data_IF_035921307410
#
_entry.id   IF_035921307410
#
_cell.length_a   1.000
_cell.length_b   1.000
_cell.length_c   1.000
_cell.angle_alpha   90.00
_cell.angle_beta   90.00
_cell.angle_gamma   90.00
#
_symmetry.space_group_name_H-M   'P 1'
#
loop_
_entity.id
_entity.type
_entity.pdbx_description
1 polymer ?
#
# COMPACT_ATOMS: atom_id res chain seq x y z
N UNK A 1 1.74 -19.12 -18.02
CA UNK A 1 0.92 -17.99 -18.39
C UNK A 1 2.04 -16.91 -18.55
N UNK A 2 2.20 -16.50 -19.23
CA UNK A 2 3.14 -15.52 -18.26
C UNK A 2 1.98 -14.17 -18.25
N UNK A 3 2.53 -13.70 -16.98
CA UNK A 3 1.42 -12.42 -16.64
C UNK A 3 2.07 -11.39 -17.05
N UNK A 4 1.61 -10.89 -18.16
CA UNK A 4 2.07 -9.72 -18.90
C UNK A 4 1.42 -8.22 -17.49
N UNK A 5 2.80 -8.12 -17.02
CA UNK A 5 2.93 -7.02 -16.46
C UNK A 5 2.69 -6.00 -16.82
N UNK A 6 1.51 -5.23 -16.89
CA UNK A 6 1.44 -3.61 -17.81
C UNK A 6 2.16 -3.21 -16.91
N UNK A 7 3.29 -2.54 -17.35
CA UNK A 7 4.36 -1.75 -16.73
C UNK A 7 3.41 0.00 -16.53
N UNK A 8 2.38 0.41 -16.04
CA UNK A 8 1.24 1.35 -15.40
C UNK A 8 2.01 1.88 -14.59
N UNK A 9 2.32 3.49 -14.86
CA UNK A 9 2.67 3.90 -13.62
C UNK A 9 1.45 4.77 -12.64
N UNK A 10 1.54 4.76 -11.68
CA UNK A 10 0.23 5.42 -10.94
C UNK A 10 -0.25 6.93 -12.12
N UNK A 11 -1.14 7.19 -12.24
CA UNK A 11 -1.73 8.33 -12.85
C UNK A 11 -1.50 8.35 -14.67
N UNK A 12 -1.31 6.98 -14.94
CA UNK A 12 -0.80 6.82 -16.60
C UNK A 12 -2.87 6.73 -16.65
N UNK A 13 -3.12 7.33 -18.23
CA UNK A 13 -4.38 6.77 -18.37
C UNK A 13 -4.10 5.68 -19.81
N UNK A 14 -5.04 4.89 -19.12
CA UNK A 14 -5.37 3.44 -19.97
C UNK A 14 -6.55 3.78 -20.52
N UNK A 15 -6.01 3.51 -21.77
CA UNK A 15 -8.03 3.99 -23.37
C UNK A 15 -7.89 2.20 -23.80
N UNK A 16 -8.90 1.93 -23.31
CA UNK A 16 -8.90 0.68 -24.30
C UNK A 16 -10.34 -0.01 -24.38
N UNK A 17 -10.39 -0.72 -25.58
CA UNK A 17 -12.03 -1.40 -25.73
C UNK A 17 -12.10 -2.33 -24.82
N UNK A 18 -13.26 -2.62 -23.66
CA UNK A 18 -13.32 -3.00 -22.39
C UNK A 18 -14.88 -4.10 -22.72
N UNK A 19 -15.06 -4.92 -22.20
CA UNK A 19 -16.30 -5.64 -22.71
C UNK A 19 -16.29 -5.74 -20.95
N UNK A 20 -17.64 -5.03 -21.00
CA UNK A 20 -18.67 -4.35 -19.43
C UNK A 20 -19.24 -5.88 -19.64
N UNK A 21 -19.44 -6.81 -18.35
CA UNK A 21 -20.36 -7.87 -17.96
C UNK A 21 -20.60 -7.28 -16.37
N UNK A 22 -21.95 -7.28 -16.02
CA UNK A 22 -22.62 -7.78 -14.24
C UNK A 22 -21.60 -8.25 -13.92
N UNK A 23 -21.13 -8.38 -12.64
CA UNK A 23 -20.80 -10.06 -11.94
C UNK A 23 -21.79 -10.74 -11.48
N UNK A 24 -21.49 -11.96 -12.08
CA UNK A 24 -22.30 -12.87 -11.90
C UNK A 24 -22.15 -13.27 -11.00
N UNK A 25 -23.26 -13.91 -9.92
CA UNK A 25 -23.03 -14.60 -9.17
C UNK A 25 -22.76 -16.36 -9.18
N UNK A 26 -21.43 -16.81 -8.53
CA UNK A 26 -21.12 -18.03 -8.50
C UNK A 26 -22.01 -18.67 -7.24
N UNK A 27 -22.69 -19.59 -7.81
CA UNK A 27 -23.61 -20.68 -6.57
C UNK A 27 -22.82 -21.37 -5.76
N UNK A 28 -21.06 -20.99 -5.48
CA UNK A 28 -20.69 -21.61 -4.50
C UNK A 28 -20.05 -20.81 -3.89
N UNK A 29 -20.45 -20.33 -2.69
CA UNK A 29 -19.44 -19.54 -1.96
C UNK A 29 -20.12 -17.98 -1.13
N UNK A 30 -18.46 -17.29 -1.50
CA UNK A 30 -19.39 -15.44 -1.50
C UNK A 30 -19.95 -15.38 -2.86
N UNK A 31 -21.08 -14.77 -2.56
CA UNK A 31 -21.69 -14.09 -3.49
C UNK A 31 -21.02 -12.72 -4.45
N UNK A 32 -20.39 -12.64 -4.99
CA UNK A 32 -19.46 -12.22 -5.54
C UNK A 32 -20.01 -10.74 -5.90
N UNK A 33 -21.41 -10.66 -6.32
CA UNK A 33 -22.32 -9.44 -6.85
C UNK A 33 -22.46 -9.11 -5.48
N UNK A 34 -23.05 -9.27 -4.42
CA UNK A 34 -23.42 -8.45 -3.13
C UNK A 34 -22.01 -8.03 -2.75
N UNK A 35 -20.71 -8.39 -2.59
CA UNK A 35 -19.24 -7.85 -2.47
C UNK A 35 -18.98 -7.04 -3.68
N UNK A 36 -19.10 -6.83 -4.54
CA UNK A 36 -19.17 -6.01 -5.52
C UNK A 36 -20.19 -4.64 -5.09
N UNK A 37 -21.00 -5.19 -5.19
CA UNK A 37 -22.17 -3.49 -4.44
C UNK A 37 -21.98 -3.52 -3.40
N UNK A 38 -21.11 -4.16 -2.61
CA UNK A 38 -21.30 -3.51 -1.25
C UNK A 38 -19.64 -2.31 -1.22
N UNK A 39 -18.98 -2.40 -2.09
CA UNK A 39 -18.10 -1.73 -2.50
C UNK A 39 -18.25 -0.06 -4.13
N UNK A 40 -19.98 -0.46 -4.44
CA UNK A 40 -20.53 0.56 -5.24
C UNK A 40 -20.05 0.07 -6.58
N UNK A 41 -19.24 -1.20 -6.87
CA UNK A 41 -19.05 -1.58 -8.10
C UNK A 41 -20.26 -2.16 -8.50
N UNK A 42 -20.55 -1.97 -10.17
CA UNK A 42 -22.26 -2.38 -10.62
C UNK A 42 -21.52 -3.11 -11.92
N UNK A 43 -20.29 -2.59 -12.29
CA UNK A 43 -19.88 -3.22 -13.67
C UNK A 43 -18.43 -3.77 -13.54
N UNK A 44 -18.30 -4.93 -14.26
CA UNK A 44 -16.53 -5.68 -14.34
C UNK A 44 -15.89 -5.40 -15.42
N UNK A 45 -15.08 -4.96 -15.76
CA UNK A 45 -14.62 -5.32 -16.84
C UNK A 45 -13.81 -6.39 -17.77
N UNK A 46 -13.48 -6.51 -18.46
CA UNK A 46 -11.90 -7.50 -18.88
C UNK A 46 -11.31 -6.84 -20.82
N UNK A 47 -10.47 -6.93 -20.21
CA UNK A 47 -9.72 -6.69 -21.15
C UNK A 47 -8.49 -8.07 -22.01
N UNK A 48 -8.96 -8.30 -22.76
CA UNK A 48 -8.49 -9.61 -23.72
C UNK A 48 -6.59 -9.52 -24.00
N UNK A 49 -5.92 -9.93 -24.07
CA UNK A 49 -4.48 -9.87 -24.40
C UNK A 49 -4.38 -9.18 -25.50
N UNK A 50 -5.16 -9.71 -26.96
CA UNK A 50 -5.54 -9.23 -28.22
C UNK A 50 -5.84 -7.74 -28.44
N UNK A 51 -6.64 -6.95 -27.63
CA UNK A 51 -7.00 -6.09 -27.89
C UNK A 51 -5.54 -4.93 -27.86
N UNK A 52 -5.94 -4.05 -28.79
CA UNK A 52 -4.51 -2.79 -28.61
C UNK A 52 -5.07 -1.84 -27.86
N UNK A 53 -4.72 -1.68 -26.13
CA UNK A 53 -4.92 -0.43 -25.66
C UNK A 53 -3.72 0.35 -25.32
N UNK A 54 -3.51 1.89 -25.19
CA UNK A 54 -2.52 2.84 -25.47
C UNK A 54 -2.88 3.23 -24.16
N UNK A 55 -1.70 3.67 -23.32
CA UNK A 55 -1.40 3.98 -22.50
C UNK A 55 -0.37 5.47 -22.73
N UNK A 56 -1.41 6.42 -22.08
CA UNK A 56 -0.92 8.36 -22.32
C UNK A 56 -0.68 8.06 -20.58
N UNK A 57 0.73 9.18 -20.13
CA UNK A 57 1.55 9.46 -19.16
C UNK A 57 0.09 10.75 -18.48
N UNK A 58 -0.51 10.44 -17.86
CA UNK A 58 -1.33 11.21 -16.91
C UNK A 58 -0.40 12.77 -16.30
N UNK A 59 -1.48 13.52 -15.70
CA UNK A 59 -0.98 14.64 -14.80
C UNK A 59 -1.06 13.74 -13.36
N UNK A 60 0.92 13.55 -13.01
CA UNK A 60 1.19 13.31 -11.83
C UNK A 60 0.94 14.57 -10.49
N UNK A 61 0.69 14.46 -9.51
CA UNK A 61 0.23 14.80 -8.17
C UNK A 61 1.94 14.83 -7.97
N UNK A 62 2.78 16.13 -7.91
CA UNK A 62 3.88 15.79 -7.49
C UNK A 62 4.42 15.19 -6.12
N UNK A 63 3.63 15.39 -5.16
CA UNK A 63 3.90 14.55 -3.94
C UNK A 63 3.90 13.13 -3.94
N UNK A 64 2.68 12.85 -4.51
CA UNK A 64 2.37 11.56 -4.17
C UNK A 64 2.99 10.54 -5.50
N UNK A 65 3.18 10.92 -6.49
CA UNK A 65 4.41 10.90 -7.63
C UNK A 65 5.57 10.34 -6.97
N UNK A 66 6.42 11.27 -6.02
CA UNK A 66 7.67 10.82 -5.67
C UNK A 66 6.93 9.80 -4.29
N UNK A 67 6.62 9.67 -3.39
CA UNK A 67 6.41 8.92 -2.34
C UNK A 67 5.81 7.27 -2.97
N UNK A 68 5.28 7.41 -4.02
CA UNK A 68 5.46 5.84 -5.17
C UNK A 68 6.71 5.42 -5.64
N UNK A 69 7.46 6.13 -6.11
CA UNK A 69 8.92 6.36 -6.28
C UNK A 69 9.58 5.54 -5.55
N UNK A 70 9.55 6.29 -4.28
CA UNK A 70 10.08 5.90 -3.14
C UNK A 70 10.04 4.53 -2.92
N UNK A 71 8.59 4.05 -2.82
CA UNK A 71 8.26 2.94 -2.38
C UNK A 71 8.36 1.82 -3.67
N UNK A 72 8.44 2.04 -5.19
CA UNK A 72 8.73 1.31 -5.80
C UNK A 72 10.63 0.81 -5.49
N UNK A 73 11.05 1.79 -5.38
CA UNK A 73 12.72 1.81 -5.18
C UNK A 73 12.69 1.06 -4.16
N UNK A 74 12.27 1.08 -2.86
CA UNK A 74 12.36 -0.07 -1.94
C UNK A 74 11.91 -1.25 -1.85
N UNK A 75 11.28 -0.92 -2.50
CA UNK A 75 10.38 -2.88 -2.68
C UNK A 75 11.83 -3.23 -3.87
N UNK A 76 12.18 -2.63 -4.36
CA UNK A 76 13.02 -3.52 -5.55
C UNK A 76 14.92 -3.51 -4.57
N UNK A 77 14.57 -2.79 -3.89
CA UNK A 77 15.96 -2.73 -3.24
C UNK A 77 15.59 -4.46 -1.96
N UNK A 78 14.83 -4.54 -1.53
CA UNK A 78 13.94 -5.75 -0.67
C UNK A 78 14.14 -6.50 -1.66
N UNK A 79 13.60 -6.69 -2.59
CA UNK A 79 13.49 -8.15 -3.54
C UNK A 79 15.13 -8.54 -4.00
N UNK A 80 15.95 -7.28 -4.44
CA UNK A 80 17.63 -7.83 -4.69
C UNK A 80 17.75 -7.83 -3.04
N UNK A 81 18.06 -7.61 -2.16
CA UNK A 81 18.69 -8.56 -1.05
C UNK A 81 17.99 -9.73 -0.45
N UNK A 82 16.54 -9.67 -0.19
CA UNK A 82 16.16 -11.13 0.22
C UNK A 82 15.73 -12.13 -0.77
N UNK A 83 15.61 -13.14 -0.10
CA UNK A 83 14.80 -14.26 -1.31
C UNK A 83 13.45 -14.19 -1.39
N UNK A 84 13.02 -14.61 -2.90
CA UNK A 84 11.55 -14.08 -3.11
C UNK A 84 10.20 -14.27 -2.26
N UNK A 85 10.97 -15.37 -1.24
CA UNK A 85 9.82 -15.17 0.17
C UNK A 85 9.42 -14.94 1.42
N UNK A 86 10.78 -14.20 1.45
CA UNK A 86 10.93 -13.24 2.24
C UNK A 86 10.87 -11.68 2.06
N UNK A 87 11.05 -11.56 0.57
CA UNK A 87 11.01 -10.10 0.06
C UNK A 87 9.70 -9.78 -0.18
N UNK A 88 9.03 -10.79 -0.83
CA UNK A 88 7.28 -10.67 -0.22
C UNK A 88 6.78 -10.24 1.16
N UNK A 89 6.75 -11.29 2.30
CA UNK A 89 6.73 -10.77 3.26
C UNK A 89 6.99 -9.32 3.80
N UNK A 90 8.01 -9.35 3.73
CA UNK A 90 8.90 -7.30 4.61
C UNK A 90 7.91 -7.00 3.55
N UNK A 91 7.76 -6.83 2.06
CA UNK A 91 7.25 -5.77 1.10
C UNK A 91 5.60 -5.78 2.11
N UNK A 92 4.96 -6.34 1.95
CA UNK A 92 3.62 -6.47 2.84
C UNK A 92 3.67 -5.99 4.42
N UNK A 93 4.66 -6.29 4.92
CA UNK A 93 4.91 -5.77 6.64
C UNK A 93 4.51 -4.15 6.30
N UNK A 94 5.87 -3.88 5.88
CA UNK A 94 6.52 -2.91 5.81
C UNK A 94 6.22 -1.63 4.79
N UNK A 95 5.68 -1.80 3.52
CA UNK A 95 4.55 -1.00 2.66
C UNK A 95 3.34 -1.35 2.37
N UNK A 96 3.23 -2.41 2.93
CA UNK A 96 1.47 -2.99 2.60
C UNK A 96 1.65 -3.80 0.92
N UNK A 97 2.34 -3.61 0.76
CA UNK A 97 2.17 -4.40 -0.95
C UNK A 97 2.60 -5.85 -0.96
N UNK A 98 1.08 -6.39 -1.15
CA UNK A 98 1.33 -8.02 -0.86
C UNK A 98 1.30 -9.15 -2.49
N UNK A 99 1.72 -7.88 -3.27
CA UNK A 99 2.07 -8.44 -4.76
C UNK A 99 2.73 -9.67 -4.81
N UNK A 100 3.57 -9.21 -4.24
CA UNK A 100 4.53 -10.38 -4.11
C UNK A 100 4.81 -11.94 -3.35
N UNK A 101 3.66 -11.89 -2.05
CA UNK A 101 3.23 -13.17 -1.36
C UNK A 101 3.02 -14.01 -1.49
N UNK A 102 3.54 -15.40 -1.61
CA UNK A 102 3.04 -16.45 -1.86
C UNK A 102 1.74 -17.05 -1.41
N UNK A 103 0.55 -17.57 -2.51
CA UNK A 103 -0.51 -17.75 -2.07
C UNK A 103 -0.71 -18.99 -0.71
N UNK A 104 0.39 -19.97 -0.11
CA UNK A 104 0.48 -20.51 0.59
C UNK A 104 0.78 -20.19 2.17
N UNK A 105 1.99 -18.72 1.72
CA UNK A 105 1.84 -17.85 3.09
C UNK A 105 0.97 -16.98 3.43
N UNK A 106 -0.01 -16.99 2.23
CA UNK A 106 -1.38 -16.16 2.58
C UNK A 106 -2.20 -16.44 3.50
N UNK A 107 -2.19 -18.23 2.58
CA UNK A 107 -3.84 -19.13 3.07
C UNK A 107 -2.82 -19.39 5.04
N UNK A 108 -1.43 -19.75 5.45
CA UNK A 108 -0.90 -19.92 6.61
C UNK A 108 -1.67 -18.97 7.44
N UNK A 109 -1.60 -17.53 6.93
CA UNK A 109 -1.75 -16.67 7.82
C UNK A 109 -3.32 -16.09 8.23
N UNK A 110 -3.82 -16.72 7.49
CA UNK A 110 -5.84 -16.73 7.05
C UNK A 110 -5.57 -17.50 7.98
N UNK A 111 -5.34 -19.07 7.94
CA UNK A 111 -5.40 -20.29 8.92
C UNK A 111 -4.99 -19.80 10.61
N UNK A 112 -4.03 -19.55 10.61
CA UNK A 112 -3.58 -19.27 11.99
C UNK A 112 -4.09 -17.38 12.78
N UNK A 113 -5.37 -17.00 11.61
CA UNK A 113 -6.27 -15.54 12.08
C UNK A 113 -4.77 -14.93 12.30
N UNK A 114 -3.53 -14.73 12.00
CA UNK A 114 -3.46 -13.64 12.11
C UNK A 114 -2.86 -12.50 10.69
N UNK A 115 -3.51 -12.59 9.92
CA UNK A 115 -3.68 -12.01 8.29
C UNK A 115 -3.27 -10.58 9.29
N UNK A 116 -3.90 -10.12 9.77
CA UNK A 116 -3.75 -8.49 10.39
C UNK A 116 -2.23 -7.88 10.37
N UNK A 117 -1.60 -9.13 10.83
CA UNK A 117 0.13 -8.77 10.94
C UNK A 117 0.38 -8.42 8.91
N UNK A 118 0.24 -9.09 8.26
CA UNK A 118 0.55 -9.28 7.22
C UNK A 118 0.20 -7.42 6.32
N UNK A 119 -0.07 -6.83 7.26
CA UNK A 119 -0.43 -5.00 6.63
C UNK A 119 -0.13 -4.40 7.31
N UNK A 120 0.43 -3.57 7.35
CA UNK A 120 0.67 -2.38 7.89
C UNK A 120 -0.45 -1.55 9.02
N UNK A 121 0.49 -2.12 10.18
CA UNK A 121 -0.68 -1.98 11.14
C UNK A 121 -0.38 -0.17 11.93
N UNK A 122 -1.66 0.02 13.27
CA UNK A 122 -1.26 1.04 14.00
C UNK A 122 0.53 1.55 14.57
N UNK A 123 0.70 -0.12 14.91
CA UNK A 123 1.49 -0.20 16.07
C UNK A 123 2.52 -0.06 14.99
N UNK A 124 3.11 -0.44 14.00
CA UNK A 124 4.11 0.41 13.07
C UNK A 124 4.51 1.60 12.98
N UNK A 125 2.56 2.50 12.62
CA UNK A 125 3.01 3.60 12.81
C UNK A 125 3.61 4.40 14.26
N UNK A 126 3.12 3.78 15.65
CA UNK A 126 3.72 4.44 16.35
C UNK A 126 5.27 4.56 17.20
N UNK A 127 5.94 2.85 16.44
CA UNK A 127 6.96 2.88 16.60
C UNK A 127 7.70 3.54 15.57
N UNK A 128 7.39 4.23 14.61
CA UNK A 128 8.01 4.97 13.34
C UNK A 128 8.12 6.51 14.03
N UNK A 129 7.05 6.86 14.60
CA UNK A 129 6.71 8.01 15.27
C UNK A 129 7.74 8.36 16.18
N UNK A 130 7.72 7.41 17.38
CA UNK A 130 7.77 7.19 18.77
C UNK A 130 10.05 7.29 18.32
N UNK A 131 10.47 6.63 17.55
CA UNK A 131 11.73 5.87 16.49
C UNK A 131 12.43 7.80 16.18
N UNK A 132 11.83 8.00 15.07
CA UNK A 132 11.92 9.25 14.71
C UNK A 132 12.10 10.60 15.48
N UNK A 133 11.08 10.68 16.84
CA UNK A 133 11.57 11.92 18.13
C UNK A 133 12.53 11.33 18.77
N UNK A 134 12.44 10.36 19.42
CA UNK A 134 14.05 9.78 19.79
C UNK A 134 15.36 9.95 19.26
N UNK A 135 15.37 9.78 17.76
CA UNK A 135 17.00 10.02 17.12
C UNK A 135 17.26 11.54 17.02
N UNK A 136 15.93 12.46 16.62
CA UNK A 136 15.80 13.62 16.40
C UNK A 136 16.51 14.54 17.70
N UNK A 137 16.05 13.85 18.34
CA UNK A 137 16.30 14.17 20.37
C UNK A 137 17.45 14.02 20.55
N UNK A 138 18.26 13.00 20.25
CA UNK A 138 19.61 12.41 20.43
C UNK A 138 20.92 13.57 19.61
N UNK A 139 19.99 13.83 18.56
CA UNK A 139 21.04 15.20 17.75
C UNK A 139 20.98 16.17 18.13
N UNK A 140 19.83 16.16 19.39
CA UNK A 140 19.82 18.21 19.75
C UNK A 140 18.70 18.73 19.45
N UNK A 141 18.38 18.06 18.87
CA UNK A 141 17.09 19.13 18.22
C UNK A 141 16.15 19.27 19.11
N UNK A 142 15.48 20.43 19.44
CA UNK A 142 14.79 21.02 20.51
C UNK A 142 12.91 20.06 20.39
N UNK A 143 12.89 20.08 21.52
CA UNK A 143 11.49 18.83 21.28
C UNK A 143 10.29 19.45 20.55
N UNK A 144 10.08 20.81 20.71
CA UNK A 144 9.11 21.06 19.26
C UNK A 144 9.70 21.19 18.43
N UNK A 145 10.83 21.57 17.70
CA UNK A 145 11.67 20.77 16.62
C UNK A 145 11.23 19.44 15.98
N UNK A 146 11.93 18.63 17.29
CA UNK A 146 11.80 17.20 16.40
C UNK A 146 10.33 16.77 16.55
N UNK A 147 9.74 17.08 17.26
CA UNK A 147 8.13 16.78 17.53
C UNK A 147 7.72 17.33 16.05
N UNK A 148 8.02 18.01 15.30
CA UNK A 148 7.08 18.61 14.44
C UNK A 148 8.18 18.00 13.10
N UNK A 149 9.24 17.77 13.35
CA UNK A 149 9.81 17.00 11.73
C UNK A 149 9.53 15.54 11.84
N UNK A 150 9.38 14.62 13.17
CA UNK A 150 8.90 13.44 13.32
C UNK A 150 7.57 13.49 13.01
N UNK A 151 6.37 14.05 12.97
CA UNK A 151 5.46 14.11 12.21
C UNK A 151 5.20 14.14 11.15
N UNK A 152 6.04 15.25 10.51
CA UNK A 152 6.52 15.13 9.23
C UNK A 152 6.89 13.99 8.83
N UNK A 153 7.57 13.19 8.85
CA UNK A 153 8.13 11.74 8.71
C UNK A 153 7.16 10.66 8.61
N UNK A 154 6.14 11.04 10.15
CA UNK A 154 4.81 9.84 10.20
C UNK A 154 4.27 10.09 8.49
N UNK A 155 4.03 11.31 8.19
CA UNK A 155 3.31 11.98 7.18
C UNK A 155 3.79 11.18 5.47
N UNK A 156 4.71 11.82 5.45
CA UNK A 156 5.48 10.91 4.62
C UNK A 156 5.69 9.83 4.25
N UNK A 157 5.60 8.64 5.57
CA UNK A 157 5.71 7.18 5.51
C UNK A 157 3.97 7.08 5.29
N UNK A 158 3.35 7.70 5.79
CA UNK A 158 1.48 7.09 4.83
C UNK A 158 1.62 7.18 3.85
N UNK A 159 2.33 8.29 3.20
CA UNK A 159 2.61 8.69 1.41
C UNK A 159 2.95 7.41 0.77
N UNK A 160 4.20 7.06 1.29
CA UNK A 160 4.71 5.97 0.54
C UNK A 160 4.11 4.58 0.84
N UNK A 161 3.33 4.17 1.96
CA UNK A 161 2.30 3.34 1.95
C UNK A 161 1.14 3.54 1.78
N UNK A 162 0.77 4.54 0.72
CA UNK A 162 0.03 4.66 -0.18
C UNK A 162 -1.78 4.87 0.46
N UNK A 163 -1.35 5.80 1.64
CA UNK A 163 -2.72 6.13 2.86
C UNK A 163 -3.99 4.86 2.50
N UNK A 164 -3.52 4.20 3.19
CA UNK A 164 -4.09 2.27 3.63
C UNK A 164 -5.06 3.18 4.79
N UNK A 165 -6.66 3.17 5.02
CA UNK A 165 -7.17 3.19 6.17
C UNK A 165 -6.72 3.25 7.00
N UNK A 166 -6.17 2.17 7.60
CA UNK A 166 -5.31 1.95 8.85
C UNK A 166 -4.08 2.56 9.24
N UNK A 167 -3.86 2.54 8.25
CA UNK A 167 -2.20 3.47 8.45
C UNK A 167 -2.85 5.31 8.63
N UNK A 168 -3.79 5.35 8.11
CA UNK A 168 -4.30 7.11 7.89
C UNK A 168 -4.56 6.99 9.34
N UNK A 169 -5.55 6.13 10.31
CA UNK A 169 -6.02 6.67 11.14
C UNK A 169 -5.02 6.41 12.89
N UNK A 170 -4.15 5.67 12.61
CA UNK A 170 -2.97 5.29 13.09
C UNK A 170 -2.11 6.41 12.75
N UNK A 171 -1.27 6.95 11.73
CA UNK A 171 -0.83 7.72 11.66
C UNK A 171 -1.17 9.11 11.94
N UNK A 172 -2.43 9.69 11.85
CA UNK A 172 -3.13 10.61 12.38
C UNK A 172 -2.58 10.78 13.94
N UNK A 173 -3.83 9.68 14.59
CA UNK A 173 -3.29 9.61 16.05
C UNK A 173 -1.82 10.00 16.79
N UNK A 174 -1.19 9.05 15.85
CA UNK A 174 1.02 9.58 16.30
C UNK A 174 1.11 10.85 16.10
N UNK A 175 0.58 11.69 14.64
CA UNK A 175 1.08 13.19 14.79
C UNK A 175 0.31 13.60 15.52
N UNK A 176 -0.61 13.69 16.17
CA UNK A 176 -1.45 14.25 17.40
C UNK A 176 -0.68 14.31 18.88
N UNK A 177 -0.36 12.66 18.87
CA UNK A 177 0.13 12.83 20.36
C UNK A 177 1.67 13.39 19.92
N UNK A 178 2.16 13.27 18.99
CA UNK A 178 3.37 13.83 18.83
C UNK A 178 3.81 15.66 19.41
N UNK A 179 2.59 16.31 18.29
CA UNK A 179 2.54 17.33 19.02
C UNK A 179 1.94 17.74 20.15
N UNK A 180 1.66 17.08 20.75
CA UNK A 180 1.10 17.17 22.48
C UNK A 180 2.06 16.93 23.24
N UNK A 181 3.37 16.43 22.38
CA UNK A 181 4.52 16.20 23.47
C UNK A 181 5.43 17.53 23.59
N UNK A 182 5.77 18.23 22.11
CA UNK A 182 6.05 19.47 21.94
C UNK A 182 5.98 20.58 22.39
#
# INVERSE_FOLDING_TARGET
>A
GSEMCIRDRAYDRLTAKVHLSKPTGSDEGLNTRNYYAAKNIYLTGFIYDYQPYTVTSGESHPFYYYALKVRERMTEALRALLPPRQSGLVCGVLLGDKSGLDEAVRDNFQITGVSHMLSVSGMHMAIIGQFLLWALLYFGIPKRGAALAASVGVFCFMAVTGFVPSVVRSGVMSILYLLGIG
#
